data_IF_113195169710
#
_entry.id   IF_113195169710
#
_cell.length_a   1.000
_cell.length_b   1.000
_cell.length_c   1.000
_cell.angle_alpha   90.00
_cell.angle_beta   90.00
_cell.angle_gamma   90.00
#
_symmetry.space_group_name_H-M   'P 1'
#
loop_
_entity.id
_entity.type
_entity.pdbx_description
1 polymer ?
#
# COMPACT_ATOMS: atom_id res chain seq x y z
N UNK A 1 14.15 37.25 -49.96
CA UNK A 1 12.82 36.63 -49.33
C UNK A 1 13.39 35.66 -48.87
N UNK A 2 13.65 34.34 -49.99
CA UNK A 2 13.94 32.78 -49.86
C UNK A 2 14.72 32.35 -48.84
N UNK A 3 16.08 33.26 -48.73
CA UNK A 3 16.89 32.91 -47.69
C UNK A 3 16.69 33.06 -46.29
N UNK A 4 15.66 34.35 -45.68
CA UNK A 4 15.06 34.38 -44.77
C UNK A 4 14.04 33.29 -44.42
N UNK A 5 13.51 32.86 -45.48
CA UNK A 5 12.26 31.76 -45.13
C UNK A 5 13.42 30.03 -44.93
N UNK A 6 14.45 30.50 -45.30
CA UNK A 6 15.03 29.01 -44.96
C UNK A 6 16.03 29.41 -43.31
N UNK A 7 16.12 30.54 -43.06
CA UNK A 7 16.86 30.23 -41.44
C UNK A 7 16.08 30.58 -40.71
N UNK A 8 14.63 31.00 -41.18
CA UNK A 8 13.53 30.91 -39.97
C UNK A 8 13.12 29.43 -39.58
N UNK A 9 13.02 28.69 -41.04
CA UNK A 9 13.18 26.62 -40.86
C UNK A 9 14.27 26.66 -40.04
N UNK A 10 15.31 26.80 -40.09
CA UNK A 10 16.33 26.36 -39.25
C UNK A 10 16.12 26.96 -37.98
N UNK A 11 15.64 27.68 -37.79
CA UNK A 11 15.91 28.43 -35.89
C UNK A 11 14.43 28.00 -35.70
N UNK A 12 12.95 27.44 -36.51
CA UNK A 12 12.25 26.97 -35.69
C UNK A 12 12.31 25.13 -35.56
N UNK A 13 13.39 24.68 -36.63
CA UNK A 13 13.93 23.55 -36.62
C UNK A 13 14.57 23.12 -34.79
N UNK A 14 15.78 23.81 -35.15
CA UNK A 14 16.72 24.04 -34.04
C UNK A 14 16.28 24.32 -32.64
N UNK A 15 14.57 25.11 -32.95
CA UNK A 15 14.53 25.42 -31.22
C UNK A 15 13.52 24.67 -30.96
N UNK A 16 12.44 24.13 -31.92
CA UNK A 16 11.34 23.36 -31.52
C UNK A 16 11.51 21.88 -31.13
N UNK A 17 12.94 21.28 -31.86
CA UNK A 17 12.77 19.79 -31.39
C UNK A 17 13.28 19.67 -29.46
N UNK A 18 14.03 20.78 -29.54
CA UNK A 18 14.71 20.27 -28.07
C UNK A 18 13.23 21.30 -27.23
N UNK A 19 12.65 21.84 -27.68
CA UNK A 19 11.25 22.47 -26.76
C UNK A 19 10.55 21.18 -26.67
N UNK A 20 10.18 20.29 -27.68
CA UNK A 20 9.50 19.08 -27.80
C UNK A 20 9.61 18.16 -26.77
N UNK A 21 11.07 17.31 -26.66
CA UNK A 21 11.61 16.89 -26.08
C UNK A 21 11.66 17.34 -24.17
N UNK A 22 11.54 18.57 -23.75
CA UNK A 22 11.44 19.84 -22.79
C UNK A 22 9.91 19.10 -22.75
N UNK A 23 8.96 19.66 -23.12
CA UNK A 23 7.70 19.17 -23.02
C UNK A 23 7.58 17.93 -23.08
N UNK A 24 7.96 16.82 -23.88
CA UNK A 24 7.82 15.69 -23.66
C UNK A 24 8.19 14.97 -22.15
N UNK A 25 9.19 15.00 -21.73
CA UNK A 25 9.61 14.83 -20.57
C UNK A 25 9.34 15.41 -19.26
N UNK A 26 8.46 16.71 -19.20
CA UNK A 26 7.67 17.59 -18.55
C UNK A 26 6.58 16.27 -18.28
N UNK A 27 5.67 16.56 -19.27
CA UNK A 27 4.43 15.70 -19.37
C UNK A 27 4.61 13.89 -18.79
N UNK A 28 5.37 13.72 -19.14
CA UNK A 28 5.75 11.97 -19.21
C UNK A 28 6.00 11.97 -17.66
N UNK A 29 6.41 13.28 -16.90
CA UNK A 29 6.75 13.20 -15.17
C UNK A 29 5.35 13.40 -14.45
N UNK A 30 4.42 14.05 -15.06
CA UNK A 30 3.13 14.54 -14.84
C UNK A 30 2.08 13.62 -14.68
N UNK A 31 2.03 12.67 -15.94
CA UNK A 31 1.65 11.51 -16.38
C UNK A 31 1.85 10.46 -15.42
N UNK A 32 3.66 9.89 -14.66
CA UNK A 32 3.76 8.89 -14.03
C UNK A 32 2.97 9.31 -12.59
N UNK A 33 3.53 10.94 -12.26
CA UNK A 33 3.05 11.20 -10.91
C UNK A 33 1.03 10.96 -10.75
N UNK A 34 0.65 11.21 -11.81
CA UNK A 34 -0.69 11.20 -11.42
C UNK A 34 -1.45 9.64 -11.37
N UNK A 35 -0.31 9.04 -12.26
CA UNK A 35 -0.55 7.28 -12.55
C UNK A 35 -0.31 6.59 -10.60
N UNK A 36 1.01 6.99 -10.25
CA UNK A 36 1.03 6.74 -8.77
C UNK A 36 0.16 7.31 -7.75
N UNK A 37 -0.44 8.80 -7.72
CA UNK A 37 -2.24 9.19 -7.26
C UNK A 37 -3.09 8.21 -7.22
N UNK A 38 -3.03 7.59 -8.34
CA UNK A 38 -4.42 6.81 -8.53
C UNK A 38 -4.37 5.89 -7.89
N UNK A 39 -3.17 4.98 -8.30
CA UNK A 39 -2.66 3.71 -7.48
C UNK A 39 -2.71 3.95 -6.11
N UNK A 40 -2.43 5.23 -5.59
CA UNK A 40 -2.52 5.16 -3.96
C UNK A 40 -4.39 5.48 -3.57
N UNK A 41 -4.60 6.15 -4.79
CA UNK A 41 -6.52 6.20 -4.26
C UNK A 41 -7.23 5.18 -4.10
N UNK A 42 -6.89 4.23 -5.26
CA UNK A 42 -7.58 2.63 -5.39
C UNK A 42 -7.08 2.05 -4.53
N UNK A 43 -6.37 1.94 -3.52
CA UNK A 43 -5.42 1.17 -2.28
C UNK A 43 -6.15 1.86 -1.40
N UNK A 44 -6.24 3.24 -1.30
CA UNK A 44 -7.12 3.71 -0.21
C UNK A 44 -9.12 3.37 -0.09
N UNK A 45 -9.45 3.08 -1.25
CA UNK A 45 -10.49 3.19 -1.56
C UNK A 45 -10.77 1.63 -0.98
N UNK A 46 -10.08 0.37 -1.51
CA UNK A 46 -9.84 -0.84 -1.31
C UNK A 46 -10.42 -0.86 0.92
N UNK A 47 -9.38 -0.13 0.96
CA UNK A 47 -9.46 -0.30 2.53
C UNK A 47 -10.59 0.18 3.09
N UNK A 48 -11.21 1.60 2.89
CA UNK A 48 -12.17 1.73 3.18
C UNK A 48 -13.51 0.71 3.02
N UNK A 49 -13.69 0.19 1.46
CA UNK A 49 -14.62 -1.33 1.38
C UNK A 49 -14.21 -2.16 2.31
N UNK A 50 -12.61 -2.52 2.81
CA UNK A 50 -12.47 -3.58 3.64
C UNK A 50 -13.08 -3.36 4.93
N UNK A 51 -13.02 -1.99 5.30
CA UNK A 51 -13.82 -1.60 6.61
C UNK A 51 -14.95 -1.35 6.25
N UNK A 52 -15.88 -1.14 5.44
CA UNK A 52 -17.24 -1.41 5.61
C UNK A 52 -17.69 -3.04 5.82
N UNK A 53 -16.90 -3.99 5.43
CA UNK A 53 -16.77 -5.24 5.62
C UNK A 53 -16.72 -5.08 7.11
N UNK A 54 -15.81 -5.30 7.40
CA UNK A 54 -15.49 -5.00 8.99
C UNK A 54 -16.68 -4.76 10.22
N UNK A 55 -17.28 -3.72 9.96
CA UNK A 55 -18.70 -2.43 10.13
C UNK A 55 -19.53 -3.57 10.09
N UNK A 56 -20.00 -4.26 8.97
CA UNK A 56 -21.20 -4.99 8.56
C UNK A 56 -20.82 -6.33 9.62
N UNK A 57 -19.64 -6.55 10.08
CA UNK A 57 -19.55 -7.95 10.87
C UNK A 57 -19.35 -7.85 12.74
N UNK A 58 -20.20 -6.23 13.04
CA UNK A 58 -19.64 -6.25 14.82
C UNK A 58 -19.86 -7.37 15.22
N UNK A 59 -20.84 -8.43 15.31
CA UNK A 59 -20.60 -9.53 16.61
C UNK A 59 -18.91 -10.06 16.66
N UNK A 60 -18.04 -10.25 15.33
CA UNK A 60 -16.69 -10.47 15.45
C UNK A 60 -15.93 -10.40 16.02
N UNK A 61 -15.99 -8.69 16.53
CA UNK A 61 -15.09 -8.29 17.76
C UNK A 61 -13.61 -7.94 16.77
N UNK A 62 -13.46 -8.05 15.64
CA UNK A 62 -12.72 -7.55 14.88
C UNK A 62 -11.63 -6.34 15.76
N UNK A 63 -12.71 -5.42 15.65
CA UNK A 63 -11.65 -3.70 16.31
C UNK A 63 -11.62 -3.58 17.04
N UNK A 64 -12.59 -3.92 18.04
CA UNK A 64 -12.47 -3.87 19.87
C UNK A 64 -11.53 -4.26 20.44
N UNK A 65 -10.97 -3.95 21.65
CA UNK A 65 -9.59 -4.10 22.22
C UNK A 65 -10.10 -5.53 23.15
N UNK A 66 -11.02 -6.43 23.12
CA UNK A 66 -11.50 -7.57 23.49
C UNK A 66 -11.75 -8.58 22.54
N UNK A 67 -10.68 -9.43 22.34
CA UNK A 67 -11.20 -10.57 21.58
C UNK A 67 -12.25 -11.09 21.60
N UNK A 68 -13.09 -11.90 20.54
CA UNK A 68 -13.74 -12.40 20.77
C UNK A 68 -13.94 -13.87 21.35
N UNK A 69 -14.25 -13.89 22.45
CA UNK A 69 -14.00 -15.72 23.43
C UNK A 69 -14.98 -16.51 22.57
N UNK A 70 -14.51 -17.70 22.54
CA UNK A 70 -15.20 -18.87 21.76
C UNK A 70 -15.97 -18.68 21.01
N UNK A 71 -15.19 -18.12 19.42
CA UNK A 71 -16.23 -17.80 18.43
C UNK A 71 -17.10 -19.17 18.13
N UNK A 72 -18.65 -18.85 17.02
CA UNK A 72 -18.70 -20.23 16.65
C UNK A 72 -18.45 -20.84 15.26
N UNK A 73 -18.58 -21.71 14.96
CA UNK A 73 -17.71 -22.36 13.41
C UNK A 73 -17.85 -21.25 12.39
N UNK A 74 -19.04 -20.65 12.05
CA UNK A 74 -19.46 -19.56 11.36
C UNK A 74 -18.85 -18.31 11.72
N UNK A 75 -19.05 -17.79 12.88
CA UNK A 75 -17.88 -16.72 13.20
C UNK A 75 -16.21 -16.81 12.90
N UNK A 76 -15.91 -18.57 13.20
CA UNK A 76 -14.60 -18.68 12.89
C UNK A 76 -14.67 -18.44 11.21
N UNK A 77 -15.34 -18.81 10.28
CA UNK A 77 -14.84 -19.01 8.68
C UNK A 77 -14.95 -17.00 8.76
N UNK A 78 -16.00 -16.62 9.41
CA UNK A 78 -15.97 -15.18 8.70
C UNK A 78 -14.92 -14.56 8.75
N UNK A 79 -14.72 -14.51 10.14
CA UNK A 79 -12.57 -13.93 11.00
C UNK A 79 -11.96 -14.20 9.79
N UNK A 80 -11.58 -15.30 9.40
CA UNK A 80 -10.48 -16.21 9.11
C UNK A 80 -10.71 -15.52 7.01
N UNK A 81 -12.33 -15.62 6.61
CA UNK A 81 -12.31 -14.74 5.30
C UNK A 81 -11.95 -13.29 5.17
N UNK A 82 -12.15 -12.77 6.71
CA UNK A 82 -11.89 -11.41 6.30
C UNK A 82 -10.20 -10.93 6.59
N UNK A 83 -9.65 -11.74 7.33
CA UNK A 83 -8.11 -11.68 7.63
C UNK A 83 -7.86 -12.15 6.18
N UNK A 84 -7.89 -12.88 5.74
CA UNK A 84 -7.80 -13.39 4.20
C UNK A 84 -7.23 -11.86 3.11
N UNK A 85 -8.72 -11.50 3.41
CA UNK A 85 -8.90 -10.23 2.40
C UNK A 85 -8.12 -8.89 2.99
N UNK A 86 -7.87 -8.94 4.23
CA UNK A 86 -7.36 -7.61 4.96
C UNK A 86 -5.73 -8.18 4.28
N UNK A 87 -5.08 -9.52 4.27
CA UNK A 87 -3.72 -9.95 4.32
C UNK A 87 -3.22 -9.70 2.25
N UNK A 88 -4.11 -10.12 1.97
CA UNK A 88 -4.12 -9.61 0.20
C UNK A 88 -4.49 -8.34 0.02
N UNK A 89 -4.72 -7.84 0.50
CA UNK A 89 -4.73 -6.33 0.79
C UNK A 89 -3.10 -5.31 1.04
N UNK A 90 -2.83 -5.48 1.88
CA UNK A 90 -1.61 -5.76 2.66
C UNK A 90 -0.74 -5.98 1.49
N UNK A 91 -0.25 -6.82 1.11
CA UNK A 91 0.33 -7.60 -0.22
C UNK A 91 0.51 -6.99 -1.10
N UNK A 92 -0.90 -6.25 -1.85
CA UNK A 92 -0.81 -5.64 -3.12
C UNK A 92 -0.31 -3.93 -2.71
N UNK A 93 -0.39 -3.54 -1.29
CA UNK A 93 0.15 -2.36 -0.77
C UNK A 93 1.49 -2.69 -0.88
N UNK A 94 1.95 -3.74 -0.52
CA UNK A 94 3.68 -4.03 -0.36
C UNK A 94 4.22 -3.59 -1.73
N UNK A 95 3.51 -4.31 -2.90
CA UNK A 95 3.73 -4.71 -4.19
C UNK A 95 3.54 -3.15 -4.96
N UNK A 96 2.74 -2.71 -4.40
CA UNK A 96 2.66 -1.12 -5.47
C UNK A 96 3.49 0.25 -4.48
N UNK A 97 3.26 0.01 -3.42
CA UNK A 97 3.83 0.93 -2.67
C UNK A 97 5.27 1.06 -1.78
N UNK A 98 5.74 -0.28 -1.45
CA UNK A 98 7.03 -0.40 -0.84
C UNK A 98 7.85 -0.15 -1.82
N UNK A 99 9.37 0.47 -1.45
CA UNK A 99 10.49 0.47 -2.11
C UNK A 99 11.63 0.89 -0.88
N UNK A 100 12.72 0.49 -1.51
CA UNK A 100 13.84 0.32 -0.43
C UNK A 100 14.37 1.86 -0.83
N UNK A 101 14.19 2.68 -1.84
CA UNK A 101 14.41 3.84 -1.61
C UNK A 101 12.86 5.20 -2.28
N UNK A 102 12.58 4.95 -1.15
CA UNK A 102 11.13 6.47 -1.30
C UNK A 102 11.77 7.96 -1.52
N UNK A 103 10.73 9.02 -2.31
CA UNK A 103 10.82 10.13 -2.25
C UNK A 103 10.19 9.95 -0.91
N UNK A 104 10.03 11.82 -0.53
CA UNK A 104 9.29 12.13 0.98
C UNK A 104 7.88 12.05 0.50
N UNK A 105 7.38 11.83 -0.12
CA UNK A 105 5.99 11.79 -0.72
C UNK A 105 5.09 10.12 -0.70
N UNK A 106 6.02 9.39 -1.47
CA UNK A 106 6.06 7.72 -1.04
C UNK A 106 6.03 7.34 0.13
N UNK A 107 7.13 7.61 0.68
CA UNK A 107 7.28 7.42 2.39
C UNK A 107 6.13 7.81 3.36
N UNK A 108 5.65 8.73 3.29
CA UNK A 108 4.43 9.30 3.30
C UNK A 108 3.18 8.27 3.57
N UNK A 109 2.82 7.63 2.12
CA UNK A 109 2.03 7.20 1.55
C UNK A 109 1.97 5.72 1.98
N UNK A 110 3.67 4.98 2.42
CA UNK A 110 3.73 3.90 2.55
C UNK A 110 3.68 3.49 4.59
N UNK A 111 4.40 4.88 5.05
CA UNK A 111 3.96 5.22 6.60
C UNK A 111 2.28 4.59 6.78
N UNK A 112 1.72 5.22 5.91
CA UNK A 112 -0.15 4.98 6.11
C UNK A 112 -0.54 3.01 6.22
N UNK A 113 0.54 2.71 5.31
CA UNK A 113 0.02 1.58 5.12
C UNK A 113 1.00 0.52 6.36
N UNK A 114 2.42 0.97 6.37
CA UNK A 114 2.83 0.32 7.34
C UNK A 114 1.81 0.78 8.93
N UNK A 115 1.84 1.52 9.37
CA UNK A 115 0.46 2.26 10.33
C UNK A 115 -0.54 0.85 10.87
N UNK A 116 -1.64 0.42 9.69
CA UNK A 116 -2.03 -0.46 9.35
C UNK A 116 -1.89 -1.57 9.74
N UNK A 117 -0.59 -2.03 9.34
CA UNK A 117 -0.05 -3.30 9.47
C UNK A 117 0.34 -3.75 10.71
N UNK A 118 0.90 -2.42 11.52
CA UNK A 118 1.22 -2.61 12.47
C UNK A 118 0.06 -2.41 13.93
N UNK A 119 -1.40 -2.10 13.10
CA UNK A 119 -2.35 -1.80 14.32
C UNK A 119 -2.80 -3.68 14.33
N UNK A 120 -3.06 -4.17 13.07
CA UNK A 120 -3.64 -5.56 12.81
C UNK A 120 -2.76 -6.54 13.68
N UNK A 121 -1.13 -5.96 13.46
CA UNK A 121 -0.35 -7.19 14.02
C UNK A 121 -0.03 -7.43 15.43
N UNK A 122 -0.69 -6.00 16.12
CA UNK A 122 -0.80 -5.76 18.09
C UNK A 122 -1.75 -7.17 18.08
N UNK A 123 -3.15 -7.51 17.83
CA UNK A 123 -4.35 -7.92 17.87
C UNK A 123 -3.87 -9.63 18.06
N UNK A 124 -3.93 -10.17 19.41
CA UNK A 124 -3.27 -11.64 19.68
C UNK A 124 -4.06 -12.38 18.36
N UNK A 125 -5.63 -12.67 18.59
CA UNK A 125 -5.77 -13.34 17.04
C UNK A 125 -5.16 -13.48 15.88
N UNK A 126 -5.09 -12.17 15.06
CA UNK A 126 -4.54 -11.86 13.97
C UNK A 126 -3.19 -12.37 13.79
N UNK A 127 -2.02 -12.08 14.70
CA UNK A 127 -0.98 -12.55 14.99
C UNK A 127 -0.71 -13.97 14.62
N UNK A 128 -1.83 -14.55 15.83
CA UNK A 128 -1.86 -16.01 15.25
C UNK A 128 -2.32 -16.78 14.52
N UNK A 129 -2.72 -16.09 13.83
CA UNK A 129 -3.79 -16.44 12.11
C UNK A 129 -2.26 -16.49 11.16
N UNK A 130 -1.64 -15.45 10.76
CA UNK A 130 -0.55 -15.05 10.39
C UNK A 130 0.55 -16.16 9.51
N UNK A 131 0.85 -17.24 10.30
CA UNK A 131 1.75 -18.58 10.08
C UNK A 131 0.45 -19.20 9.03
N UNK A 132 -1.18 -19.28 8.97
CA UNK A 132 -1.59 -20.00 8.01
C UNK A 132 -2.02 -19.12 6.81
N UNK A 133 -2.34 -17.81 7.32
CA UNK A 133 -2.43 -16.76 5.69
C UNK A 133 -1.34 -16.52 4.91
N UNK A 134 -0.29 -16.56 5.51
CA UNK A 134 0.96 -15.75 4.82
C UNK A 134 1.27 -17.17 3.58
N UNK A 135 0.80 -18.22 3.64
CA UNK A 135 0.84 -19.21 2.47
C UNK A 135 0.80 -19.16 1.19
N UNK A 136 1.47 -18.83 0.52
CA UNK A 136 1.36 -18.51 -0.88
C UNK A 136 1.44 -16.84 -1.27
N UNK A 137 1.41 -15.92 -0.08
CA UNK A 137 1.91 -14.74 -0.34
C UNK A 137 3.21 -14.18 -1.25
N UNK A 138 3.72 -13.42 -1.79
CA UNK A 138 4.76 -12.60 -2.21
C UNK A 138 5.54 -12.96 -0.77
N UNK A 139 6.78 -13.67 -1.14
CA UNK A 139 8.19 -13.64 -0.03
C UNK A 139 8.98 -12.30 0.51
N UNK A 140 8.45 -11.21 0.36
CA UNK A 140 9.06 -9.69 0.51
C UNK A 140 8.31 -9.59 0.84
N UNK A 141 6.74 -9.59 0.91
CA UNK A 141 5.98 -9.16 1.63
C UNK A 141 5.84 -10.39 3.07
N UNK A 142 5.72 -11.47 3.31
CA UNK A 142 6.00 -12.18 4.38
C UNK A 142 6.58 -11.91 5.22
N UNK A 143 8.37 -11.58 4.84
CA UNK A 143 9.28 -10.97 5.43
C UNK A 143 9.11 -9.86 6.29
N UNK A 144 8.86 -9.15 5.53
CA UNK A 144 8.18 -7.62 5.71
C UNK A 144 6.98 -7.31 7.05
N UNK A 145 5.85 -8.32 7.05
CA UNK A 145 4.72 -8.06 8.15
C UNK A 145 5.46 -9.30 9.19
N UNK A 146 5.78 -10.46 8.74
CA UNK A 146 6.49 -10.97 10.02
C UNK A 146 7.45 -10.30 11.18
N UNK A 147 8.70 -9.50 10.12
CA UNK A 147 9.31 -8.68 11.07
C UNK A 147 8.18 -7.70 11.66
N UNK A 148 7.44 -6.85 10.85
CA UNK A 148 6.42 -5.80 11.79
C UNK A 148 6.01 -6.58 13.11
N UNK A 149 4.92 -7.84 12.99
CA UNK A 149 4.90 -8.78 13.99
C UNK A 149 4.94 -9.16 14.81
N UNK A 150 6.80 -9.35 14.50
CA UNK A 150 7.61 -9.46 16.19
C UNK A 150 7.95 -8.15 16.43
N UNK A 151 8.06 -6.82 15.80
CA UNK A 151 8.57 -6.10 16.47
C UNK A 151 7.90 -5.30 17.33
N UNK A 152 5.64 -5.29 17.11
CA UNK A 152 4.79 -4.53 17.84
C UNK A 152 4.56 -5.68 19.04
N UNK A 153 5.15 -7.41 19.12
CA UNK A 153 5.25 -8.10 20.28
C UNK A 153 7.16 -8.14 21.00
N UNK A 154 7.97 -7.57 20.48
CA UNK A 154 9.10 -7.38 20.90
C UNK A 154 9.48 -5.88 21.46
N UNK A 155 8.35 -5.23 21.68
CA UNK A 155 8.84 -4.47 23.44
C UNK A 155 8.52 -4.31 24.25
N UNK A 156 8.92 -5.88 25.30
CA UNK A 156 9.20 -6.49 26.18
C UNK A 156 9.93 -5.52 27.02
N UNK A 157 9.52 -4.57 27.96
CA UNK A 157 10.32 -3.95 28.89
C UNK A 157 11.04 -4.84 29.55
N UNK A 158 12.18 -4.96 29.02
CA UNK A 158 13.13 -6.11 30.45
C UNK A 158 12.64 -5.29 31.81
N UNK A 159 11.85 -6.31 32.63
CA UNK A 159 11.46 -5.62 33.70
C UNK A 159 13.37 -5.86 34.30
N UNK A 160 14.08 -4.78 35.52
CA UNK A 160 14.92 -5.20 35.91
C UNK A 160 15.08 -5.90 37.26
#
# INVERSE_FOLDING_TARGET
MRDAWEYASFVVTALALPFAIVFFVLEQRKERNNEEEAAYQLLSDAYNDFLKVVLANPDLHLRTSEALEHPTPDQNERIMIIYEMLISLFERAYIVAWNERMSEVEARRWNSWDDYMREWCRRENFFNALPLLLRGEDPGFQQYILRVAQEERGTVIQPA
#
